data_IF_337190034244
#
_entry.id   IF_337190034244
#
_cell.length_a   1.000
_cell.length_b   1.000
_cell.length_c   1.000
_cell.angle_alpha   90.00
_cell.angle_beta   90.00
_cell.angle_gamma   90.00
#
_symmetry.space_group_name_H-M   'P 1'
#
loop_
_entity.id
_entity.type
_entity.pdbx_description
1 polymer ?
#
# COMPACT_ATOMS: atom_id res chain seq x y z
N UNK A 1 0.23 -23.51 3.57
CA UNK A 1 0.09 -23.49 2.19
C UNK A 1 0.95 -22.23 1.18
N UNK A 2 0.36 -22.64 -0.07
CA UNK A 2 1.10 -21.70 -1.41
C UNK A 2 2.96 -21.68 -1.01
N UNK A 3 3.61 -22.22 -0.58
CA UNK A 3 4.84 -22.28 -0.05
C UNK A 3 5.29 -23.65 -0.29
N UNK A 4 6.43 -23.78 -0.88
CA UNK A 4 7.49 -25.19 -0.66
C UNK A 4 8.47 -25.05 -0.20
N UNK A 5 8.43 -26.01 1.34
CA UNK A 5 9.76 -25.65 1.43
C UNK A 5 11.41 -26.96 1.76
N UNK A 6 11.10 -27.81 0.66
CA UNK A 6 11.90 -28.92 0.00
C UNK A 6 12.98 -27.89 -0.68
N UNK A 7 14.53 -28.42 0.06
CA UNK A 7 15.43 -27.95 -0.24
C UNK A 7 15.96 -27.74 -1.61
N UNK A 8 15.34 -28.93 -2.34
CA UNK A 8 15.72 -29.34 -3.84
C UNK A 8 15.00 -28.12 -4.93
N UNK A 9 13.67 -28.25 -4.08
CA UNK A 9 13.03 -27.07 -5.19
C UNK A 9 13.53 -25.72 -4.94
N UNK A 10 13.72 -25.21 -3.70
CA UNK A 10 14.32 -24.10 -3.46
C UNK A 10 15.84 -23.57 -4.62
N UNK A 11 16.47 -24.96 -3.89
CA UNK A 11 17.98 -24.48 -5.22
C UNK A 11 17.25 -24.29 -6.28
N UNK A 12 16.04 -24.81 -7.39
CA UNK A 12 15.78 -24.93 -8.06
C UNK A 12 15.26 -23.60 -8.84
N UNK A 13 14.25 -23.05 -7.79
CA UNK A 13 13.91 -21.86 -8.38
C UNK A 13 15.14 -20.40 -8.16
N UNK A 14 16.07 -20.95 -7.34
CA UNK A 14 17.06 -20.00 -7.77
C UNK A 14 17.53 -20.05 -8.87
N UNK A 15 18.25 -21.10 -8.92
CA UNK A 15 19.65 -21.45 -10.01
C UNK A 15 18.79 -21.33 -11.44
N UNK A 16 17.23 -21.56 -11.80
CA UNK A 16 16.42 -21.46 -12.59
C UNK A 16 16.32 -20.14 -12.44
N UNK A 17 16.33 -19.02 -12.01
CA UNK A 17 16.28 -17.70 -11.89
C UNK A 17 14.71 -16.99 -11.66
N UNK A 18 14.15 -17.81 -11.29
CA UNK A 18 12.27 -17.78 -10.97
C UNK A 18 12.20 -17.16 -9.28
N UNK A 19 13.09 -16.46 -8.56
CA UNK A 19 13.11 -15.82 -8.00
C UNK A 19 14.81 -14.72 -7.65
N UNK A 20 14.94 -13.45 -7.30
CA UNK A 20 15.75 -13.01 -7.58
C UNK A 20 17.26 -13.46 -6.50
N UNK A 21 17.29 -14.43 -5.69
CA UNK A 21 17.97 -15.33 -4.79
C UNK A 21 17.18 -15.90 -3.57
N UNK A 22 18.36 -16.17 -2.63
CA UNK A 22 17.57 -16.81 -1.17
C UNK A 22 17.07 -15.72 -0.59
N UNK A 23 17.12 -14.22 -0.92
CA UNK A 23 16.51 -13.36 0.25
C UNK A 23 15.74 -12.68 -0.70
N UNK A 24 15.20 -13.41 -1.43
CA UNK A 24 14.08 -13.11 -2.46
C UNK A 24 12.69 -12.69 -1.55
N UNK A 25 12.21 -11.38 -0.88
CA UNK A 25 10.79 -11.44 -0.55
C UNK A 25 9.75 -12.18 -0.58
N UNK A 26 9.53 -13.42 -1.87
CA UNK A 26 8.58 -14.96 -2.01
C UNK A 26 9.43 -15.74 -1.46
N UNK A 27 9.99 -16.17 -1.12
CA UNK A 27 10.79 -16.76 -0.60
C UNK A 27 10.55 -17.14 0.40
N UNK A 28 10.21 -18.77 0.73
CA UNK A 28 9.79 -19.09 2.22
C UNK A 28 11.03 -19.16 3.41
N UNK A 29 11.94 -18.04 3.32
CA UNK A 29 13.28 -18.30 4.05
C UNK A 29 13.55 -17.23 5.11
N UNK A 30 14.41 -17.30 6.06
CA UNK A 30 14.04 -16.67 6.90
C UNK A 30 14.96 -15.14 6.70
N UNK A 31 15.71 -15.16 5.46
CA UNK A 31 16.26 -13.92 4.71
C UNK A 31 15.16 -13.25 4.06
N UNK A 32 14.39 -14.50 3.13
CA UNK A 32 13.40 -13.24 2.63
C UNK A 32 12.32 -12.69 2.97
N UNK A 33 11.58 -13.45 4.04
CA UNK A 33 11.03 -12.81 5.29
C UNK A 33 11.37 -11.45 6.02
N UNK A 34 12.46 -11.58 6.44
CA UNK A 34 12.83 -9.99 6.60
C UNK A 34 12.52 -9.44 5.65
N UNK A 35 13.32 -9.49 4.02
CA UNK A 35 13.31 -8.49 3.39
C UNK A 35 12.11 -8.48 3.05
N UNK A 36 10.98 -8.94 2.62
CA UNK A 36 9.54 -8.95 2.83
C UNK A 36 9.22 -7.77 3.88
N UNK A 37 9.49 -7.90 5.13
CA UNK A 37 9.45 -6.98 5.89
C UNK A 37 8.78 -7.62 7.37
N UNK A 38 8.56 -8.71 7.38
CA UNK A 38 7.85 -9.81 8.24
C UNK A 38 9.14 -9.63 9.76
N UNK A 39 8.54 -9.24 11.01
CA UNK A 39 9.02 -8.88 11.88
C UNK A 39 9.52 -9.84 12.77
N UNK A 40 9.98 -10.17 13.88
CA UNK A 40 10.29 -11.28 14.55
C UNK A 40 9.03 -11.81 15.56
N UNK A 41 8.41 -10.54 16.43
CA UNK A 41 7.04 -10.57 16.46
C UNK A 41 5.88 -11.41 16.28
N UNK A 42 6.09 -10.93 14.91
CA UNK A 42 4.74 -11.78 14.01
C UNK A 42 5.31 -13.07 14.23
N UNK A 43 6.48 -13.94 13.96
CA UNK A 43 6.95 -14.88 13.63
C UNK A 43 6.61 -15.61 15.16
N UNK A 44 6.78 -14.99 16.17
CA UNK A 44 6.38 -15.26 17.54
C UNK A 44 5.31 -15.58 17.93
N UNK A 45 4.27 -14.55 17.35
CA UNK A 45 2.82 -14.57 17.25
C UNK A 45 2.50 -16.03 16.75
N UNK A 46 2.69 -16.40 15.48
CA UNK A 46 2.58 -16.75 14.62
C UNK A 46 2.87 -18.97 15.15
N UNK A 47 3.84 -18.54 16.03
CA UNK A 47 4.28 -19.78 16.16
C UNK A 47 3.41 -20.30 17.82
N UNK A 48 2.91 -19.40 18.41
CA UNK A 48 1.59 -19.40 19.78
C UNK A 48 0.45 -19.38 19.34
N UNK A 49 0.28 -19.32 17.59
CA UNK A 49 -1.19 -19.49 17.54
C UNK A 49 -1.27 -20.94 17.06
N UNK A 50 -0.42 -21.67 16.35
CA UNK A 50 -0.30 -22.88 16.01
C UNK A 50 -0.33 -24.13 16.47
N UNK A 51 0.76 -23.48 18.13
CA UNK A 51 1.01 -24.35 19.05
C UNK A 51 2.01 -25.46 18.41
N UNK A 52 2.09 -26.56 19.00
CA UNK A 52 2.51 -27.53 19.02
C UNK A 52 2.07 -28.88 19.05
N UNK A 53 1.67 -30.06 17.99
CA UNK A 53 0.91 -30.95 18.08
C UNK A 53 1.88 -32.25 17.54
N UNK A 54 1.66 -33.27 17.42
CA UNK A 54 1.97 -34.83 16.65
C UNK A 54 1.66 -34.88 15.64
N UNK A 55 0.32 -34.36 15.54
CA UNK A 55 -0.70 -34.91 14.08
C UNK A 55 -0.09 -33.45 12.99
N UNK A 56 -0.18 -34.10 11.76
CA UNK A 56 0.61 -33.18 10.60
C UNK A 56 -0.56 -32.46 10.01
N UNK A 57 -0.22 -31.45 10.04
CA UNK A 57 -1.48 -30.51 9.74
C UNK A 57 -0.85 -29.38 8.68
N UNK A 58 -2.01 -28.68 7.65
CA UNK A 58 -1.46 -27.66 6.71
C UNK A 58 -2.12 -26.70 7.61
N UNK A 59 -0.93 -25.38 7.65
CA UNK A 59 -1.35 -23.92 8.35
C UNK A 59 -1.39 -22.86 6.92
N UNK A 60 -2.40 -22.47 6.80
CA UNK A 60 -2.64 -21.42 5.52
C UNK A 60 -1.52 -20.32 5.65
N UNK A 61 -1.18 -19.98 4.68
CA UNK A 61 -0.27 -18.88 4.48
C UNK A 61 -1.34 -17.54 5.15
N UNK A 62 -2.71 -17.63 5.33
CA UNK A 62 -3.18 -16.02 5.74
C UNK A 62 -3.17 -15.84 7.42
N UNK A 63 -2.58 -17.59 7.82
CA UNK A 63 -2.51 -16.94 9.49
C UNK A 63 -1.25 -16.79 9.82
N UNK A 64 -0.55 -16.73 8.99
CA UNK A 64 1.16 -16.20 9.38
C UNK A 64 1.11 -14.36 8.53
N UNK A 65 0.60 -14.41 7.70
CA UNK A 65 0.06 -12.79 7.01
C UNK A 65 -0.67 -12.40 8.19
N UNK A 66 -2.00 -12.69 8.78
CA UNK A 66 -2.60 -11.92 9.65
C UNK A 66 -1.60 -11.80 11.20
N UNK A 67 -0.68 -12.83 11.57
CA UNK A 67 0.14 -12.24 12.54
C UNK A 67 0.75 -11.43 12.15
N UNK A 68 1.29 -11.19 11.22
CA UNK A 68 1.67 -9.88 10.56
C UNK A 68 1.11 -8.04 10.43
N UNK A 69 -0.14 -8.35 10.21
CA UNK A 69 -1.28 -7.57 10.15
C UNK A 69 -1.54 -7.00 11.31
N UNK A 70 -1.40 -8.22 12.49
CA UNK A 70 -1.85 -7.66 13.78
C UNK A 70 -0.45 -6.86 14.58
N UNK A 71 0.61 -7.55 14.35
CA UNK A 71 1.94 -6.77 15.19
C UNK A 71 1.93 -5.58 13.97
N UNK A 72 2.03 -4.86 12.88
CA UNK A 72 2.19 -3.80 12.70
C UNK A 72 0.68 -3.15 12.37
N UNK A 73 -0.43 -3.34 12.78
CA UNK A 73 -1.49 -2.60 13.08
C UNK A 73 -0.85 -1.62 14.42
N UNK A 74 -0.30 -2.45 15.64
CA UNK A 74 -0.20 -1.78 16.62
C UNK A 74 0.99 -1.24 16.45
N UNK A 75 2.31 -1.17 15.54
CA UNK A 75 3.64 -0.79 16.17
C UNK A 75 3.44 0.39 14.76
N UNK A 76 3.32 0.08 13.51
CA UNK A 76 4.00 0.78 11.95
C UNK A 76 3.32 2.15 12.21
N UNK A 77 4.04 3.28 11.87
CA UNK A 77 3.00 4.81 11.73
C UNK A 77 2.29 4.25 10.05
N UNK A 78 1.01 5.46 9.98
CA UNK A 78 0.73 5.49 9.01
C UNK A 78 1.31 6.82 8.33
N UNK A 79 1.68 6.76 6.52
CA UNK A 79 1.62 7.20 5.67
C UNK A 79 1.02 7.41 4.57
N UNK A 80 0.63 8.14 3.51
CA UNK A 80 0.17 8.23 2.50
C UNK A 80 1.28 7.61 1.19
N UNK A 81 0.48 6.83 0.62
CA UNK A 81 1.29 6.53 -0.53
C UNK A 81 0.38 6.70 -1.44
N UNK A 82 0.72 7.31 -2.75
CA UNK A 82 -0.31 6.80 -3.88
C UNK A 82 0.55 6.05 -5.11
N UNK A 83 -0.20 4.83 -5.34
CA UNK A 83 0.71 3.84 -6.30
C UNK A 83 0.01 3.75 -7.50
N UNK A 84 -1.10 3.99 -7.91
CA UNK A 84 -1.37 4.10 -9.30
C UNK A 84 -2.17 5.48 -9.56
N UNK A 85 -0.80 6.54 -9.55
CA UNK A 85 -1.25 7.88 -9.52
C UNK A 85 -1.88 8.44 -10.64
N UNK A 86 -2.98 9.17 -10.38
CA UNK A 86 -3.16 10.12 -11.42
C UNK A 86 -3.70 11.69 -11.10
N UNK A 87 -3.12 12.95 -11.93
CA UNK A 87 -3.31 13.92 -11.45
C UNK A 87 -4.63 14.33 -10.74
N UNK A 88 -4.88 15.26 -9.52
CA UNK A 88 -5.82 16.00 -9.21
C UNK A 88 -5.42 17.27 -9.52
N UNK A 89 -6.13 18.31 -10.30
CA UNK A 89 -6.12 19.99 -10.05
C UNK A 89 -7.51 20.74 -9.51
N UNK A 90 -7.07 21.76 -8.85
CA UNK A 90 -7.89 22.22 -7.90
C UNK A 90 -7.96 23.80 -8.47
N UNK A 91 -8.79 23.53 -9.83
CA UNK A 91 -9.29 24.65 -10.66
C UNK A 91 -9.30 26.43 -9.70
N UNK A 92 -9.85 25.96 -8.68
CA UNK A 92 -9.83 27.53 -7.97
C UNK A 92 -9.07 27.52 -6.51
N UNK A 93 -7.73 26.40 -6.24
CA UNK A 93 -6.89 26.71 -5.46
C UNK A 93 -5.91 27.78 -6.06
N UNK A 94 -5.52 29.00 -5.03
CA UNK A 94 -4.68 30.17 -5.90
C UNK A 94 -3.25 29.66 -5.68
N UNK A 95 -2.94 30.31 -7.17
CA UNK A 95 -1.05 29.82 -7.43
C UNK A 95 -0.31 30.28 -6.96
N UNK A 96 0.58 28.82 -6.99
CA UNK A 96 1.92 29.32 -6.16
C UNK A 96 1.72 29.24 -4.10
N UNK A 97 0.28 29.27 -3.70
CA UNK A 97 -0.31 29.13 -2.23
C UNK A 97 0.32 27.41 -1.96
N UNK A 98 0.72 27.23 -0.54
CA UNK A 98 0.59 26.25 0.40
C UNK A 98 0.16 26.55 1.62
N UNK A 99 -0.14 25.22 1.83
CA UNK A 99 -0.71 24.84 3.21
C UNK A 99 -0.36 23.50 3.94
N UNK A 100 0.14 23.69 5.11
CA UNK A 100 0.18 22.93 6.01
C UNK A 100 -1.17 21.98 6.38
N UNK A 101 -1.18 20.54 5.89
CA UNK A 101 -2.28 19.86 6.60
C UNK A 101 -1.73 18.90 7.62
N UNK A 102 -2.38 18.86 8.63
CA UNK A 102 -1.87 17.99 9.73
C UNK A 102 -2.36 16.28 9.53
N UNK A 103 -1.38 15.18 9.70
CA UNK A 103 -1.88 13.94 10.02
C UNK A 103 -1.31 13.53 11.09
N UNK A 104 -2.56 12.07 11.93
CA UNK A 104 -1.86 11.99 13.05
C UNK A 104 -0.92 10.75 12.38
N UNK A 105 0.37 10.59 12.93
CA UNK A 105 1.40 9.23 12.61
C UNK A 105 0.56 7.72 13.42
N UNK A 106 -0.16 7.53 13.70
CA UNK A 106 -0.96 6.49 14.45
C UNK A 106 -2.58 6.94 14.92
N UNK A 107 -3.57 6.12 14.46
CA UNK A 107 -4.74 6.81 14.94
C UNK A 107 -5.09 6.66 16.81
N UNK A 108 -4.27 5.70 17.04
CA UNK A 108 -4.51 5.14 18.62
C UNK A 108 -3.08 4.96 19.27
N UNK A 109 -2.39 5.93 18.86
CA UNK A 109 -1.46 6.27 19.61
C UNK A 109 -1.01 7.65 19.57
N UNK A 110 -1.77 8.69 20.33
CA UNK A 110 -1.65 10.15 20.11
C UNK A 110 -0.77 10.62 20.55
N UNK A 111 0.35 9.93 21.21
CA UNK A 111 1.92 10.55 21.71
C UNK A 111 2.79 10.23 20.31
N UNK A 112 2.70 9.52 19.22
CA UNK A 112 3.14 9.77 18.28
C UNK A 112 3.21 11.11 17.55
N UNK A 113 1.96 11.41 18.01
CA UNK A 113 2.03 13.17 17.66
C UNK A 113 1.20 13.25 15.87
N UNK A 114 1.72 14.39 15.65
CA UNK A 114 1.45 14.26 14.06
C UNK A 114 2.34 14.78 13.42
N UNK A 115 2.14 14.47 11.85
CA UNK A 115 3.02 15.20 10.81
C UNK A 115 2.31 15.78 9.79
N UNK A 116 3.08 17.10 9.21
CA UNK A 116 2.51 17.96 8.15
C UNK A 116 2.81 17.13 6.82
N UNK A 117 1.54 17.22 6.37
CA UNK A 117 1.75 17.18 4.69
C UNK A 117 0.93 18.09 4.22
N UNK A 118 1.79 18.76 3.25
CA UNK A 118 2.09 19.53 2.19
C UNK A 118 0.95 19.47 1.31
N UNK A 119 -0.29 20.45 1.06
CA UNK A 119 -1.43 20.80 0.07
C UNK A 119 -0.73 21.43 -0.82
N UNK A 120 -0.95 21.60 -2.05
CA UNK A 120 -1.43 22.62 -3.26
C UNK A 120 -2.00 22.02 -4.22
N UNK A 121 -1.89 23.33 -5.21
CA UNK A 121 -3.03 23.10 -6.09
C UNK A 121 -3.19 21.61 -7.29
N UNK A 122 -1.63 21.24 -6.87
CA UNK A 122 -1.51 19.71 -7.96
C UNK A 122 -1.57 19.08 -6.84
N UNK A 123 -1.89 17.98 -6.76
CA UNK A 123 -2.32 16.67 -6.36
C UNK A 123 -2.06 15.50 -6.83
N UNK A 124 -1.54 14.05 -6.41
CA UNK A 124 -1.89 13.19 -6.69
C UNK A 124 -2.81 11.89 -5.69
N UNK A 125 -3.56 11.53 -6.77
CA UNK A 125 -5.23 10.44 -6.21
C UNK A 125 -4.05 9.27 -6.56
N UNK A 126 -5.35 8.19 -5.98
CA UNK A 126 -5.25 6.99 -7.01
C UNK A 126 -6.31 6.86 -7.93
N UNK A 127 -5.90 6.15 -9.07
CA UNK A 127 -6.66 6.10 -10.31
C UNK A 127 -7.73 5.09 -9.89
N UNK A 128 -8.05 4.50 -8.75
CA UNK A 128 -9.27 3.99 -8.87
C UNK A 128 -10.09 4.82 -7.93
N UNK A 129 -9.84 5.94 -7.24
CA UNK A 129 -10.54 6.90 -6.81
C UNK A 129 -11.15 8.36 -7.73
N UNK A 130 -11.42 7.81 -8.82
CA UNK A 130 -12.14 8.61 -9.46
C UNK A 130 -12.60 7.64 -10.90
N UNK A 131 -13.90 7.67 -11.61
CA UNK A 131 -14.82 7.39 -12.57
C UNK A 131 -15.42 8.17 -13.05
N UNK A 132 -15.51 8.19 -14.25
CA UNK A 132 -16.89 9.30 -14.74
C UNK A 132 -17.92 8.68 -14.62
N UNK A 133 -18.30 6.99 -14.89
CA UNK A 133 -19.35 6.61 -15.21
C UNK A 133 -19.13 5.17 -13.74
N UNK A 134 -19.62 5.94 -12.83
CA UNK A 134 -19.72 5.03 -11.30
C UNK A 134 -20.38 3.93 -11.38
N UNK A 135 -20.08 3.02 -10.03
CA UNK A 135 -21.11 1.99 -10.21
C UNK A 135 -22.22 2.21 -9.25
N UNK A 136 -23.10 1.76 -9.19
CA UNK A 136 -24.13 1.54 -7.78
C UNK A 136 -23.04 1.71 -6.67
N UNK A 137 -23.14 2.11 -5.30
CA UNK A 137 -22.27 2.40 -4.53
C UNK A 137 -20.96 2.55 -4.19
N UNK A 138 -20.57 3.62 -5.22
CA UNK A 138 -19.56 4.08 -5.44
C UNK A 138 -19.34 5.54 -4.64
N UNK A 139 -18.39 6.22 -3.87
CA UNK A 139 -18.61 7.40 -3.03
C UNK A 139 -17.62 8.30 -3.48
N UNK A 140 -16.02 7.74 -4.23
CA UNK A 140 -14.99 8.39 -4.40
C UNK A 140 -15.57 9.19 -5.50
N UNK A 141 -14.73 9.89 -6.21
CA UNK A 141 -15.05 11.39 -7.10
C UNK A 141 -15.93 10.62 -8.20
N UNK A 142 -16.24 11.56 -8.97
CA UNK A 142 -17.00 11.49 -10.18
C UNK A 142 -17.72 12.83 -10.57
N UNK A 143 -17.54 13.46 -11.83
CA UNK A 143 -18.23 14.45 -12.24
C UNK A 143 -19.69 14.85 -11.16
N UNK A 144 -19.38 16.15 -10.45
CA UNK A 144 -20.81 16.03 -9.70
C UNK A 144 -20.71 15.93 -8.05
N UNK A 145 -20.00 15.07 -7.97
CA UNK A 145 -19.72 14.33 -6.03
C UNK A 145 -18.62 15.23 -5.71
N UNK A 146 -19.24 15.58 -4.48
CA UNK A 146 -18.04 15.15 -3.22
C UNK A 146 -17.30 14.45 -2.82
N UNK A 147 -15.94 14.65 -2.33
CA UNK A 147 -15.24 13.56 -1.35
C UNK A 147 -14.36 14.44 -0.69
N UNK A 148 -13.84 13.75 0.74
CA UNK A 148 -12.75 14.38 1.72
C UNK A 148 -11.61 13.76 0.88
N UNK A 149 -10.63 15.34 0.75
CA UNK A 149 -9.41 14.40 1.21
C UNK A 149 -8.80 14.54 2.32
N UNK A 150 -8.34 13.22 2.55
CA UNK A 150 -7.91 12.91 4.08
C UNK A 150 -6.84 13.59 4.59
N UNK A 151 -7.21 14.18 5.55
CA UNK A 151 -6.55 15.35 6.15
C UNK A 151 -6.50 17.08 5.70
N UNK A 152 -7.10 17.15 4.66
CA UNK A 152 -7.32 17.90 4.05
C UNK A 152 -8.67 18.35 4.19
N UNK A 153 -9.25 18.98 2.70
CA UNK A 153 -10.58 19.74 2.54
C UNK A 153 -11.29 18.65 1.54
N UNK A 154 -12.71 19.44 1.80
CA UNK A 154 -13.46 18.81 0.64
C UNK A 154 -13.50 19.38 -0.50
N UNK A 155 -13.43 18.56 -1.36
CA UNK A 155 -14.05 18.55 -2.96
C UNK A 155 -14.55 18.42 -3.84
N UNK A 156 -15.20 18.92 -4.96
CA UNK A 156 -15.91 18.28 -5.69
C UNK A 156 -15.67 18.44 -7.22
N UNK A 157 -15.81 17.02 -7.76
CA UNK A 157 -15.54 16.83 -9.25
C UNK A 157 -16.09 17.85 -9.99
N UNK A 158 -15.35 18.51 -11.08
CA UNK A 158 -15.82 19.49 -11.77
C UNK A 158 -15.73 18.54 -13.09
N UNK A 159 -14.75 17.68 -13.47
CA UNK A 159 -14.10 16.96 -14.79
C UNK A 159 -13.26 16.61 -14.65
N UNK A 160 -12.89 15.81 -15.93
CA UNK A 160 -11.49 14.89 -16.03
C UNK A 160 -10.87 15.17 -17.30
N UNK A 161 -9.39 15.02 -17.83
CA UNK A 161 -9.02 15.78 -18.99
C UNK A 161 -8.34 13.96 -19.68
N UNK A 162 -8.74 13.59 -20.80
CA UNK A 162 -8.22 12.53 -21.36
C UNK A 162 -7.17 12.58 -22.64
N UNK A 163 -6.16 11.27 -22.32
CA UNK A 163 -5.48 11.22 -23.75
C UNK A 163 -6.30 11.14 -24.97
N UNK A 164 -5.33 10.80 -26.09
CA UNK A 164 -6.16 10.44 -27.35
C UNK A 164 -6.75 8.79 -27.63
N UNK A 165 -5.66 8.32 -26.56
CA UNK A 165 -6.64 6.45 -26.12
C UNK A 165 -7.32 6.80 -25.21
N UNK A 166 -7.93 7.85 -25.05
CA UNK A 166 -9.45 8.26 -23.94
C UNK A 166 -8.99 8.14 -22.30
N UNK A 167 -7.52 7.82 -22.07
CA UNK A 167 -6.90 7.32 -20.34
C UNK A 167 -6.95 8.55 -19.83
N UNK A 168 -7.79 8.37 -18.57
CA UNK A 168 -7.83 9.67 -18.23
C UNK A 168 -6.14 10.55 -17.25
N UNK A 169 -5.87 11.58 -17.80
CA UNK A 169 -4.65 12.03 -16.80
C UNK A 169 -4.57 13.01 -16.50
N UNK A 170 -5.55 13.62 -15.74
CA UNK A 170 -6.21 14.44 -14.86
C UNK A 170 -7.56 14.57 -14.60
N UNK A 171 -7.72 14.64 -13.00
CA UNK A 171 -9.06 14.77 -12.75
C UNK A 171 -9.17 16.44 -12.03
N UNK A 172 -10.06 17.15 -12.58
CA UNK A 172 -10.44 18.60 -12.07
C UNK A 172 -11.33 18.63 -10.91
N UNK A 173 -11.45 19.43 -10.13
CA UNK A 173 -12.09 19.76 -8.97
C UNK A 173 -12.17 21.31 -8.34
N UNK A 174 -12.80 21.32 -7.20
CA UNK A 174 -13.09 22.73 -6.34
C UNK A 174 -12.75 22.42 -5.06
N UNK A 175 -12.19 22.78 -4.61
CA UNK A 175 -11.90 22.54 -3.00
C UNK A 175 -12.94 24.04 -2.35
N UNK A 176 -13.23 23.24 -0.99
CA UNK A 176 -14.06 23.86 0.09
C UNK A 176 -13.03 25.01 0.90
N UNK A 177 -12.19 26.40 1.10
CA UNK A 177 -12.09 26.44 2.11
C UNK A 177 -11.82 26.28 3.32
N UNK A 178 -13.20 26.34 3.46
CA UNK A 178 -13.79 26.52 5.11
C UNK A 178 -14.17 25.09 5.64
N UNK A 179 -13.54 24.17 5.14
CA UNK A 179 -13.38 22.56 5.24
C UNK A 179 -12.30 21.65 5.93
N UNK A 180 -10.95 22.75 5.88
CA UNK A 180 -9.71 22.54 6.29
C UNK A 180 -9.94 21.30 7.81
N UNK A 181 -9.29 20.46 7.21
CA UNK A 181 -9.70 18.97 8.70
C UNK A 181 -8.71 19.58 10.15
N UNK A 182 -9.51 19.25 11.09
CA UNK A 182 -9.10 19.86 12.07
C UNK A 182 -9.81 21.20 12.47
N UNK A 183 -10.43 22.00 11.83
CA UNK A 183 -10.80 23.31 11.96
C UNK A 183 -12.45 22.94 11.99
N UNK A 184 -12.96 24.13 13.19
CA UNK A 184 -14.45 23.98 13.60
C UNK A 184 -15.55 23.74 12.39
N UNK A 185 -14.57 24.27 11.05
CA UNK A 185 -15.55 24.44 9.29
C UNK A 185 -15.55 22.78 8.57
N UNK A 186 -14.51 22.44 9.43
CA UNK A 186 -14.21 20.74 9.00
C UNK A 186 -15.49 19.61 8.94
N UNK A 187 -16.32 20.21 10.10
CA UNK A 187 -17.21 19.15 9.61
C UNK A 187 -19.10 19.85 8.87
N UNK A 188 -18.82 21.13 8.23
CA UNK A 188 -19.51 21.70 8.02
C UNK A 188 -20.45 20.89 6.80
N UNK A 189 -19.46 20.35 5.66
CA UNK A 189 -19.74 19.46 4.67
C UNK A 189 -19.88 18.06 4.67
N UNK A 190 -20.78 17.23 4.84
CA UNK A 190 -21.07 15.80 4.85
C UNK A 190 -20.97 15.25 3.87
N UNK A 191 -19.57 14.58 3.80
CA UNK A 191 -19.56 13.80 1.99
C UNK A 191 -19.76 12.07 2.48
N UNK A 192 -19.44 11.42 1.28
CA UNK A 192 -19.59 10.07 1.85
C UNK A 192 -18.09 8.98 1.56
N UNK A 193 -17.46 9.56 0.64
CA UNK A 193 -16.11 8.79 0.27
C UNK A 193 -15.27 10.15 1.01
N UNK A 194 -13.70 9.32 1.41
CA UNK A 194 -12.40 9.79 1.85
C UNK A 194 -11.94 9.18 1.28
N UNK A 195 -10.82 10.00 0.10
CA UNK A 195 -9.63 9.96 -0.40
C UNK A 195 -8.33 10.01 0.46
N UNK A 196 -7.17 9.19 -0.31
CA UNK A 196 -6.04 9.94 -0.11
C UNK A 196 -4.91 10.52 -0.98
N UNK A 197 -3.96 11.33 -0.68
CA UNK A 197 -3.58 12.36 -2.01
C UNK A 197 -2.23 12.42 -1.41
N UNK A 198 -1.40 12.62 -1.68
CA UNK A 198 -0.04 13.64 -1.70
C UNK A 198 0.08 14.82 -3.18
N UNK A 199 0.67 15.39 -2.24
CA UNK A 199 1.03 16.92 -3.29
C UNK A 199 2.15 16.61 -4.41
N UNK A 200 1.86 16.91 -5.23
CA UNK A 200 2.63 16.64 -6.50
C UNK A 200 3.87 17.47 -6.70
N UNK A 201 3.81 18.36 -6.03
CA UNK A 201 5.04 19.17 -6.06
C UNK A 201 6.04 18.77 -4.82
N UNK A 202 5.18 18.11 -3.29
CA UNK A 202 6.32 18.13 -2.50
C UNK A 202 6.55 16.08 -2.36
N UNK A 203 5.96 15.09 -3.36
CA UNK A 203 5.63 14.06 -3.14
C UNK A 203 6.75 13.65 -3.81
N UNK A 204 7.79 12.20 -3.04
CA UNK A 204 8.46 11.83 -2.90
C UNK A 204 8.58 10.63 -4.34
N UNK A 205 8.95 10.43 -5.43
CA UNK A 205 8.75 9.39 -6.37
C UNK A 205 10.17 8.37 -5.89
N UNK A 206 9.21 7.22 -5.91
CA UNK A 206 9.67 6.23 -5.61
C UNK A 206 9.30 4.79 -6.22
N UNK A 207 10.26 3.86 -6.03
CA UNK A 207 10.17 2.40 -6.79
C UNK A 207 9.38 1.49 -5.26
N UNK A 208 8.22 0.97 -5.42
CA UNK A 208 7.37 0.04 -4.57
C UNK A 208 6.82 -1.14 -5.22
N UNK A 209 7.61 -2.48 -4.45
CA UNK A 209 7.06 -4.04 -5.03
C UNK A 209 5.91 -4.29 -4.23
N UNK A 210 5.25 -4.33 -5.24
CA UNK A 210 3.95 -5.26 -4.75
C UNK A 210 3.89 -6.58 -5.13
N UNK A 211 4.50 -7.52 -3.70
CA UNK A 211 5.15 -8.63 -4.00
C UNK A 211 2.95 -9.23 -3.47
N UNK A 212 3.08 -10.74 -3.81
CA UNK A 212 2.16 -11.32 -3.34
C UNK A 212 3.02 -12.66 -3.28
N UNK A 213 1.83 -14.29 -2.84
CA UNK A 213 1.63 -15.34 -2.84
C UNK A 213 2.90 -15.75 -4.11
N UNK A 214 3.82 -16.56 -4.14
CA UNK A 214 5.04 -17.47 -4.90
C UNK A 214 4.30 -18.36 -5.76
N UNK A 215 3.40 -19.25 -5.36
CA UNK A 215 2.25 -19.82 -5.89
C UNK A 215 0.82 -19.63 -5.58
N UNK A 216 0.00 -20.00 -6.83
CA UNK A 216 -1.14 -19.54 -6.76
C UNK A 216 -1.86 -21.27 -6.38
N UNK A 217 -1.20 -22.51 -6.35
CA UNK A 217 -1.79 -23.68 -5.67
C UNK A 217 -1.77 -23.72 -4.16
N UNK A 218 -2.59 -24.37 -3.65
CA UNK A 218 -2.31 -24.17 -1.84
C UNK A 218 -1.31 -25.27 -1.87
N UNK A 219 -0.84 -26.30 -2.49
CA UNK A 219 -0.21 -27.21 -2.59
C UNK A 219 0.81 -27.90 -3.84
N UNK A 220 1.81 -26.75 -3.79
CA UNK A 220 2.37 -26.98 -5.16
C UNK A 220 2.96 -28.18 -5.65
N UNK A 221 2.57 -28.53 -6.76
CA UNK A 221 3.39 -30.07 -6.93
C UNK A 221 2.56 -31.02 -6.80
N UNK A 222 1.62 -31.07 -5.87
CA UNK A 222 0.62 -31.90 -5.30
C UNK A 222 0.20 -33.41 -6.76
N UNK A 223 0.45 -34.20 -6.40
CA UNK A 223 -0.68 -35.27 -7.98
C UNK A 223 0.73 -35.55 -9.17
N UNK A 224 1.79 -35.44 -8.44
CA UNK A 224 2.91 -35.64 -9.15
C UNK A 224 2.92 -34.17 -10.58
N UNK A 225 2.34 -33.07 -10.63
CA UNK A 225 2.57 -32.18 -11.32
C UNK A 225 4.00 -31.54 -10.96
N UNK A 226 4.60 -30.83 -12.03
CA UNK A 226 5.54 -30.28 -11.77
C UNK A 226 5.27 -28.46 -10.99
N UNK A 227 5.74 -28.26 -9.81
CA UNK A 227 5.49 -27.43 -8.96
C UNK A 227 5.83 -26.11 -9.77
N UNK A 228 6.67 -25.84 -10.67
CA UNK A 228 6.81 -24.81 -11.21
C UNK A 228 5.51 -24.37 -12.39
N UNK A 229 4.94 -25.32 -12.69
CA UNK A 229 3.45 -24.59 -13.20
C UNK A 229 2.47 -24.50 -12.24
N UNK A 230 2.75 -23.91 -11.32
CA UNK A 230 1.70 -23.69 -10.18
C UNK A 230 2.50 -22.24 -9.46
N UNK A 231 3.42 -21.52 -10.11
CA UNK A 231 3.82 -19.91 -10.04
C UNK A 231 2.79 -19.24 -10.59
N UNK A 232 2.55 -18.20 -9.48
CA UNK A 232 1.69 -17.30 -9.70
C UNK A 232 2.66 -16.03 -10.22
N UNK A 233 2.37 -16.15 -11.45
CA UNK A 233 3.02 -14.66 -12.66
C UNK A 233 2.99 -13.27 -11.86
N UNK A 234 1.84 -13.07 -11.05
CA UNK A 234 1.53 -12.05 -10.58
C UNK A 234 2.12 -11.36 -8.72
N UNK A 235 3.01 -13.05 -8.40
CA UNK A 235 3.80 -12.57 -7.33
C UNK A 235 4.50 -11.54 -7.13
N UNK A 236 5.13 -10.84 -7.87
CA UNK A 236 6.19 -9.61 -7.97
C UNK A 236 5.13 -8.07 -8.96
N UNK A 237 4.97 -7.68 -8.39
CA UNK A 237 5.00 -6.31 -9.60
C UNK A 237 5.54 -5.17 -9.21
N UNK A 238 6.43 -4.77 -9.71
CA UNK A 238 7.54 -3.57 -9.88
C UNK A 238 6.58 -1.92 -10.38
N UNK A 239 6.13 -0.98 -9.24
CA UNK A 239 5.65 0.31 -9.82
C UNK A 239 6.21 1.51 -9.76
N UNK A 240 6.32 2.93 -10.42
CA UNK A 240 6.79 3.95 -9.08
C UNK A 240 5.10 3.97 -8.51
N UNK A 241 5.27 4.42 -7.56
CA UNK A 241 4.76 5.58 -6.65
C UNK A 241 5.09 7.17 -6.19
N UNK A 242 3.74 7.74 -6.02
CA UNK A 242 4.11 8.78 -4.85
C UNK A 242 4.24 8.81 -3.47
N UNK A 243 4.78 9.37 -2.55
CA UNK A 243 5.09 9.19 -1.62
C UNK A 243 4.83 10.34 -0.55
N UNK A 244 4.33 10.68 0.16
CA UNK A 244 4.46 11.80 1.23
C UNK A 244 6.31 12.24 1.56
N UNK A 245 6.35 13.54 2.18
CA UNK A 245 7.86 14.38 2.20
C UNK A 245 8.22 13.36 3.37
N UNK A 246 7.54 12.82 4.56
CA UNK A 246 8.23 11.97 5.66
C UNK A 246 8.74 10.94 5.11
N UNK A 247 8.54 10.15 4.01
CA UNK A 247 8.88 8.83 3.54
C UNK A 247 10.42 9.17 2.95
N UNK A 248 10.45 10.20 2.24
CA UNK A 248 12.18 10.60 1.76
C UNK A 248 13.10 10.32 2.63
N UNK A 249 13.29 10.16 3.79
CA UNK A 249 14.27 10.17 4.84
C UNK A 249 14.18 8.27 5.57
N UNK A 250 13.09 7.67 4.65
CA UNK A 250 13.00 6.28 5.55
C UNK A 250 14.10 5.73 5.56
N UNK A 251 14.92 4.97 6.84
CA UNK A 251 15.96 4.39 6.79
C UNK A 251 15.81 2.89 6.74
N UNK A 252 16.38 1.82 6.08
CA UNK A 252 16.22 0.38 6.31
C UNK A 252 15.64 -0.17 6.96
N UNK A 253 14.44 -0.82 6.88
CA UNK A 253 13.87 -1.86 7.35
C UNK A 253 13.04 -1.19 8.42
N UNK A 254 12.66 0.46 7.85
CA UNK A 254 11.59 1.01 8.73
C UNK A 254 10.37 0.07 7.76
N UNK A 255 9.31 0.39 8.67
CA UNK A 255 8.10 -0.06 8.40
C UNK A 255 6.62 0.74 9.04
N UNK A 256 5.90 0.60 7.58
CA UNK A 256 4.38 1.94 7.42
C UNK A 256 3.85 1.22 7.22
N UNK A 257 2.38 1.61 7.70
CA UNK A 257 1.33 1.31 6.85
C UNK A 257 0.76 2.28 5.78
N UNK A 258 0.68 2.03 4.75
CA UNK A 258 0.23 2.89 3.71
C UNK A 258 -1.18 2.91 3.42
N UNK A 259 -1.60 4.08 4.10
CA UNK A 259 -3.26 4.09 4.19
C UNK A 259 -3.70 3.53 2.96
N UNK A 260 -5.04 2.31 3.03
CA UNK A 260 -5.59 2.13 2.07
C UNK A 260 -5.15 0.75 1.46
N UNK A 261 -3.74 0.04 1.46
CA UNK A 261 -2.90 -0.05 0.97
C UNK A 261 -2.31 -1.60 1.90
N UNK A 262 -1.64 -1.34 3.09
CA UNK A 262 -1.26 -2.58 3.55
C UNK A 262 0.24 -1.62 4.17
N UNK A 263 0.74 -2.89 4.69
CA UNK A 263 1.97 -2.33 5.18
C UNK A 263 3.26 -2.98 4.36
N UNK A 264 4.34 -2.06 4.54
CA UNK A 264 5.50 -1.44 3.51
C UNK A 264 6.72 -1.67 4.77
N UNK A 265 7.99 -2.06 3.72
CA UNK A 265 9.11 -2.21 4.64
C UNK A 265 9.63 -1.51 3.78
N UNK A 266 10.89 -0.10 4.10
CA UNK A 266 11.63 -0.17 3.05
C UNK A 266 13.18 -1.13 2.83
N UNK A 267 13.15 -1.49 1.61
CA UNK A 267 13.91 -2.49 1.49
C UNK A 267 14.97 -2.28 2.23
N UNK A 268 15.95 -3.46 2.52
CA UNK A 268 17.46 -3.16 3.39
C UNK A 268 18.57 -2.77 2.39
N UNK A 269 18.30 -3.48 1.22
CA UNK A 269 19.15 -3.65 0.24
C UNK A 269 19.42 -2.43 -0.76
N UNK A 270 17.93 -2.48 -1.14
CA UNK A 270 18.09 -1.52 -2.16
C UNK A 270 17.64 -0.15 -2.09
N UNK A 271 16.88 0.23 -0.92
CA UNK A 271 16.65 1.75 -0.51
C UNK A 271 18.23 2.28 -0.10
N UNK A 272 17.77 3.54 -0.94
CA UNK A 272 19.25 4.95 -0.87
C UNK A 272 18.68 6.25 0.33
N UNK A 273 19.62 7.13 0.72
CA UNK A 273 19.38 8.26 1.52
C UNK A 273 18.34 8.94 -0.22
N UNK A 274 17.85 9.43 0.29
CA UNK A 274 17.07 10.46 -0.88
C UNK A 274 16.01 9.70 -2.01
N UNK A 275 16.03 8.06 -1.62
CA UNK A 275 16.02 7.10 -2.96
C UNK A 275 15.10 5.93 -2.15
N UNK A 276 14.38 5.62 -1.05
CA UNK A 276 13.67 4.51 -0.83
C UNK A 276 12.89 3.70 -1.47
N UNK A 277 13.61 2.35 -1.37
CA UNK A 277 12.58 1.67 -2.16
C UNK A 277 11.60 0.71 -1.02
N UNK A 278 10.64 0.54 -1.61
CA UNK A 278 9.13 -0.25 -0.81
C UNK A 278 8.95 -1.37 -1.02
N UNK A 279 9.28 -2.48 -0.49
CA UNK A 279 8.56 -3.84 -0.36
C UNK A 279 7.56 -4.13 0.09
N UNK A 280 6.17 -4.32 -0.37
CA UNK A 280 4.57 -4.81 0.51
C UNK A 280 4.75 -5.72 1.38
N UNK A 281 4.87 -5.92 2.73
CA UNK A 281 4.73 -6.88 3.51
C UNK A 281 3.81 -7.73 3.46
N UNK A 282 2.35 -7.12 3.82
CA UNK A 282 1.13 -7.48 3.80
C UNK A 282 0.03 -6.78 3.30
N UNK A 283 -1.03 -6.79 2.68
CA UNK A 283 -2.16 -6.32 2.68
C UNK A 283 -2.98 -5.98 3.73
N UNK A 284 -3.66 -5.22 3.63
CA UNK A 284 -4.71 -4.81 4.89
C UNK A 284 -5.68 -5.79 5.38
N UNK A 285 -6.04 -6.41 4.33
CA UNK A 285 -6.77 -7.68 4.32
C UNK A 285 -6.35 -8.62 3.30
N UNK A 286 -7.00 -10.01 4.06
CA UNK A 286 -6.58 -11.15 3.10
C UNK A 286 -7.66 -10.80 1.64
N UNK A 287 -6.53 -11.03 0.72
CA UNK A 287 -7.24 -11.37 -0.44
C UNK A 287 -7.86 -12.32 -1.39
N UNK A 288 -6.93 -14.01 -0.99
CA UNK A 288 -6.94 -14.92 -1.65
C UNK A 288 -7.94 -16.04 -0.91
N UNK A 289 -8.69 -15.52 0.31
CA UNK A 289 -10.33 -16.09 0.77
C UNK A 289 -11.15 -15.22 -0.60
N UNK A 290 -11.89 -16.57 -1.96
CA UNK A 290 -12.61 -15.53 -2.46
C UNK A 290 -13.61 -15.63 -1.55
N UNK A 291 -14.49 -14.09 -1.66
CA UNK A 291 -15.94 -14.01 -1.93
C UNK A 291 -16.80 -15.44 -2.48
#
# INVERSE_FOLDING_TARGET
TYAALSKRKLIQLVADKRVDGWDDPRMPTLAGARRRGYTPESFRLFADRFGVAKADSWIDMSVLEDCMREDLNERAERRIAVLDPVRLVIDNYPGGQEQECFAPNHPQQPDLGKRAVPFSKELWIEREDFSEMPPKGYFRLFPGNSVRLRYGFVVKCTGCDKDASGNIVAVHCEYDPETRSGTPGADKVKVKGNIHWVSAQHACRSEVRLYDRLFKDPHPGSGGRDYLQDLNPDSKHVITAYLEPALRNAKPEERFQFERHGYFVADRVDSKPDAPVFNRAVTLRDSWTKQ
#
